data_IF_318485421247
#
_entry.id   IF_318485421247
#
_cell.length_a   1.000
_cell.length_b   1.000
_cell.length_c   1.000
_cell.angle_alpha   90.00
_cell.angle_beta   90.00
_cell.angle_gamma   90.00
#
_symmetry.space_group_name_H-M   'P 1'
#
loop_
_entity.id
_entity.type
_entity.pdbx_description
1 polymer ?
#
# COMPACT_ATOMS: atom_id res chain seq x y z
N UNK A 1 5.10 -1.22 -19.86
CA UNK A 1 3.42 -1.33 -19.75
C UNK A 1 3.15 -0.84 -18.52
N UNK A 2 2.02 0.13 -18.09
CA UNK A 2 1.40 0.17 -17.44
C UNK A 2 1.25 -0.84 -16.34
N UNK A 3 0.60 -1.68 -16.49
CA UNK A 3 0.27 -2.62 -16.20
C UNK A 3 1.65 -3.43 -15.36
N UNK A 4 2.70 -3.79 -15.97
CA UNK A 4 4.05 -4.17 -15.38
C UNK A 4 4.93 -2.83 -14.20
N UNK A 5 4.39 -1.86 -14.84
CA UNK A 5 4.84 -1.48 -13.49
C UNK A 5 3.69 -1.10 -12.29
N UNK A 6 2.99 -1.43 -12.63
CA UNK A 6 2.20 -1.15 -11.17
C UNK A 6 2.26 -2.74 -10.31
N UNK A 7 2.51 -3.98 -11.13
CA UNK A 7 2.84 -4.91 -10.72
C UNK A 7 4.18 -4.68 -9.47
N UNK A 8 5.55 -4.12 -10.46
CA UNK A 8 6.23 -4.08 -9.72
C UNK A 8 6.43 -3.03 -8.73
N UNK A 9 5.79 -2.10 -8.80
CA UNK A 9 5.78 -1.30 -7.30
C UNK A 9 5.07 -1.68 -6.06
N UNK A 10 4.00 -2.88 -6.35
CA UNK A 10 2.97 -3.56 -5.74
C UNK A 10 3.95 -4.44 -5.15
N UNK A 11 4.70 -5.08 -5.97
CA UNK A 11 6.07 -6.02 -5.21
C UNK A 11 6.72 -5.14 -4.45
N UNK A 12 7.35 -4.12 -4.54
CA UNK A 12 8.34 -3.51 -4.25
C UNK A 12 7.78 -3.16 -2.43
N UNK A 13 6.63 -2.84 -2.53
CA UNK A 13 6.06 -2.29 -1.28
C UNK A 13 6.11 -3.70 -0.33
N UNK A 14 5.51 -4.65 -1.28
CA UNK A 14 5.58 -6.43 0.04
C UNK A 14 6.82 -6.34 0.42
N UNK A 15 7.86 -5.87 -0.53
CA UNK A 15 9.31 -6.78 -0.17
C UNK A 15 10.01 -6.00 0.61
N UNK A 16 9.53 -4.26 0.89
CA UNK A 16 10.47 -3.54 1.46
C UNK A 16 9.84 -4.01 3.28
N UNK A 17 8.57 -3.95 3.17
CA UNK A 17 7.59 -4.27 4.00
C UNK A 17 8.06 -5.68 5.08
N UNK A 18 8.71 -6.69 4.23
CA UNK A 18 9.03 -8.15 4.64
C UNK A 18 10.45 -7.89 4.84
N UNK A 19 11.13 -7.11 4.48
CA UNK A 19 12.38 -6.98 4.78
C UNK A 19 12.52 -5.80 6.05
N UNK A 20 11.60 -4.80 5.87
CA UNK A 20 11.24 -4.20 7.48
C UNK A 20 12.33 -2.42 7.13
N UNK A 21 12.00 -2.84 5.58
CA UNK A 21 13.30 -1.46 5.02
C UNK A 21 12.30 -0.16 5.36
N UNK A 22 12.47 0.36 5.66
CA UNK A 22 11.47 1.74 5.82
C UNK A 22 11.69 2.80 4.76
N UNK A 23 13.21 2.85 4.75
CA UNK A 23 13.53 3.94 3.57
C UNK A 23 13.43 3.39 2.42
N UNK A 24 13.45 2.14 1.99
CA UNK A 24 13.01 1.57 0.77
C UNK A 24 11.58 1.60 0.76
N UNK A 25 10.86 1.65 1.44
CA UNK A 25 9.39 1.51 1.59
C UNK A 25 8.82 3.00 0.90
N UNK A 26 9.61 4.02 1.88
CA UNK A 26 9.09 5.37 1.47
C UNK A 26 9.79 6.05 -0.13
N UNK A 27 10.52 5.22 -0.57
CA UNK A 27 10.89 5.77 -1.84
C UNK A 27 9.97 5.37 -2.94
N UNK A 28 9.00 4.56 -2.30
CA UNK A 28 7.95 4.12 -3.36
C UNK A 28 6.67 5.28 -3.24
N UNK A 29 7.13 6.29 -2.72
CA UNK A 29 5.46 7.00 -1.59
C UNK A 29 6.29 8.81 -2.01
N UNK A 30 5.64 9.37 -3.22
CA UNK A 30 5.98 10.45 -3.26
C UNK A 30 5.69 11.80 -2.14
N UNK A 31 6.43 12.43 -2.50
CA UNK A 31 6.03 13.67 -1.26
C UNK A 31 5.22 14.41 -1.31
N UNK A 32 4.02 14.23 -2.18
CA UNK A 32 2.67 15.41 -2.82
C UNK A 32 1.62 14.07 -2.12
N UNK A 33 2.17 13.14 -1.72
CA UNK A 33 1.10 12.08 -1.49
C UNK A 33 -0.14 12.23 -0.64
N UNK A 34 -1.28 11.89 -0.67
CA UNK A 34 -2.66 12.27 0.10
C UNK A 34 -3.55 10.95 0.40
N UNK A 35 -3.22 10.68 1.33
CA UNK A 35 -4.37 9.28 1.77
C UNK A 35 -5.56 9.75 2.64
N UNK A 36 -6.84 9.53 1.40
CA UNK A 36 -8.53 9.82 2.16
C UNK A 36 -8.88 8.34 2.54
N UNK A 37 -10.41 8.79 2.97
CA UNK A 37 -10.97 7.31 3.35
C UNK A 37 -10.48 6.53 4.55
N UNK A 38 -9.61 7.64 5.82
CA UNK A 38 -9.43 6.98 7.05
C UNK A 38 -10.34 7.26 7.65
N UNK A 39 -10.78 6.93 8.96
CA UNK A 39 -11.51 7.01 10.02
C UNK A 39 -11.40 8.33 10.69
N UNK A 40 -12.01 9.29 10.91
CA UNK A 40 -12.10 11.15 11.30
C UNK A 40 -11.92 11.66 10.16
N UNK A 41 -11.98 11.50 8.71
CA UNK A 41 -11.55 12.24 7.75
C UNK A 41 -10.42 12.84 7.64
N UNK A 42 -9.55 11.96 8.20
CA UNK A 42 -8.17 12.54 8.15
C UNK A 42 -7.28 12.56 7.00
N UNK A 43 -6.74 13.27 6.52
CA UNK A 43 -6.16 13.10 5.20
C UNK A 43 -4.39 13.23 5.61
N UNK A 44 -3.91 12.06 5.36
CA UNK A 44 -2.35 11.65 5.53
C UNK A 44 -1.67 12.00 4.50
N UNK A 45 -0.64 12.66 4.90
CA UNK A 45 0.46 13.06 3.67
C UNK A 45 1.75 12.21 3.82
N UNK A 46 2.40 12.92 3.51
CA UNK A 46 3.96 12.14 3.54
C UNK A 46 4.40 11.35 5.18
N UNK A 47 4.84 12.90 5.58
CA UNK A 47 5.03 12.61 6.48
C UNK A 47 4.34 12.10 7.65
N UNK A 48 2.80 12.13 7.54
CA UNK A 48 2.28 10.93 8.55
C UNK A 48 2.13 9.80 7.95
N UNK A 49 2.33 9.27 6.53
CA UNK A 49 2.35 7.92 6.22
C UNK A 49 3.72 7.21 6.66
N UNK A 50 5.04 8.42 6.76
CA UNK A 50 6.19 7.86 7.18
C UNK A 50 6.08 7.14 8.63
N UNK A 51 5.41 8.15 9.43
CA UNK A 51 5.26 8.35 10.83
C UNK A 51 4.26 6.38 11.16
N UNK A 52 3.33 6.65 10.62
CA UNK A 52 2.29 5.46 10.37
C UNK A 52 3.55 4.15 10.47
N UNK A 53 4.34 4.35 9.41
CA UNK A 53 4.81 3.13 8.84
C UNK A 53 6.16 2.77 10.18
N UNK A 54 6.58 3.96 10.35
CA UNK A 54 7.53 3.39 11.40
C UNK A 54 6.84 3.20 12.62
N UNK A 55 6.13 3.03 13.04
CA UNK A 55 5.39 3.11 14.33
C UNK A 55 5.05 1.67 14.18
N UNK A 56 4.38 1.43 12.89
CA UNK A 56 3.63 0.23 12.71
C UNK A 56 4.48 -0.95 12.87
N UNK A 57 5.91 -0.75 11.89
CA UNK A 57 6.95 -1.85 12.09
C UNK A 57 7.62 -2.09 13.56
N UNK A 58 7.68 -0.76 14.13
CA UNK A 58 8.52 -1.15 15.23
C UNK A 58 7.88 -1.87 16.14
N UNK A 59 6.40 -1.78 16.22
CA UNK A 59 4.97 -2.47 17.03
C UNK A 59 4.61 -3.76 16.72
N UNK A 60 4.88 -3.98 15.66
CA UNK A 60 5.08 -5.78 15.36
C UNK A 60 3.20 -5.69 14.77
N UNK A 61 2.94 -4.34 14.16
CA UNK A 61 1.56 -4.19 13.56
C UNK A 61 1.46 -4.24 11.82
N UNK A 62 2.79 -4.30 11.44
CA UNK A 62 2.43 -4.41 10.43
C UNK A 62 3.96 -5.51 9.94
N UNK A 63 3.77 -6.93 9.41
CA UNK A 63 4.62 -7.37 8.97
C UNK A 63 4.80 -7.83 7.95
N UNK A 64 4.12 -7.72 7.08
CA UNK A 64 3.57 -7.70 5.25
C UNK A 64 2.53 -7.54 4.74
N UNK A 65 2.75 -7.13 3.59
CA UNK A 65 1.96 -6.05 2.65
C UNK A 65 1.32 -7.35 1.77
N UNK A 66 0.25 -8.21 1.07
CA UNK A 66 0.06 -8.74 -0.05
C UNK A 66 -1.10 -8.12 -0.95
N UNK A 67 -1.00 -8.32 -1.96
CA UNK A 67 -2.59 -7.56 -2.82
C UNK A 67 -2.64 -8.38 -3.79
N UNK A 68 -3.95 -8.14 -4.24
CA UNK A 68 -4.66 -9.03 -4.81
C UNK A 68 -6.27 -8.46 -5.41
N UNK A 69 -6.93 -9.03 -6.72
CA UNK A 69 -7.50 -8.51 -7.50
C UNK A 69 -7.64 -7.28 -7.98
N UNK A 70 -6.09 -6.93 -8.46
CA UNK A 70 -6.01 -5.83 -9.36
C UNK A 70 -6.85 -5.52 -10.45
N UNK A 71 -7.18 -4.46 -10.69
CA UNK A 71 -7.98 -4.01 -11.16
C UNK A 71 -7.76 -2.60 -12.33
N UNK A 72 -7.00 -2.75 -12.92
CA UNK A 72 -6.68 -0.94 -14.09
C UNK A 72 -7.83 0.09 -14.36
N UNK A 73 -7.62 1.19 -14.22
CA UNK A 73 -8.80 1.72 -14.52
C UNK A 73 -8.42 3.03 -15.66
N UNK A 74 -7.02 4.10 -15.14
CA UNK A 74 -6.76 4.43 -16.36
C UNK A 74 -5.45 4.70 -16.72
N UNK A 75 -5.17 4.64 -17.64
CA UNK A 75 -3.44 4.50 -17.91
C UNK A 75 -3.28 5.82 -18.87
N UNK A 76 -2.11 6.43 -18.37
CA UNK A 76 -1.74 7.50 -19.29
C UNK A 76 -0.28 7.37 -19.16
N UNK A 77 0.69 7.93 -19.62
CA UNK A 77 2.31 7.98 -20.13
C UNK A 77 2.92 7.99 -18.50
N UNK A 78 2.49 8.83 -18.24
CA UNK A 78 3.21 9.03 -16.52
C UNK A 78 2.16 8.66 -15.12
N UNK A 79 0.94 8.59 -15.40
CA UNK A 79 0.43 8.18 -13.95
C UNK A 79 -0.90 7.03 -14.56
N UNK A 80 -0.87 6.47 -13.57
CA UNK A 80 -1.76 5.24 -13.76
C UNK A 80 -2.93 4.94 -12.37
N UNK A 81 -4.01 4.89 -12.81
CA UNK A 81 -5.03 4.61 -11.70
C UNK A 81 -5.34 3.01 -11.49
N UNK A 82 -5.66 2.51 -10.19
CA UNK A 82 -6.05 1.21 -9.96
C UNK A 82 -6.51 0.81 -8.87
N UNK A 83 -7.78 0.13 -8.76
CA UNK A 83 -8.06 -0.59 -7.93
C UNK A 83 -7.34 -1.83 -7.55
N UNK A 84 -7.34 -1.85 -5.75
CA UNK A 84 -6.75 -3.15 -5.41
C UNK A 84 -7.04 -3.53 -4.45
N UNK A 85 -7.00 -4.53 -3.52
CA UNK A 85 -7.13 -5.18 -2.34
C UNK A 85 -5.74 -5.54 -1.41
N UNK A 86 -5.26 -4.80 -0.81
CA UNK A 86 -4.35 -4.76 0.13
C UNK A 86 -4.41 -5.82 1.42
N UNK A 87 -3.84 -6.66 2.00
CA UNK A 87 -3.86 -6.88 3.21
C UNK A 87 -2.75 -6.99 3.97
N UNK A 88 -3.41 -6.30 5.31
CA UNK A 88 -2.05 -5.51 5.99
C UNK A 88 -1.95 -7.06 7.00
N UNK A 89 -1.09 -7.85 7.68
CA UNK A 89 -0.56 -8.36 8.65
C UNK A 89 0.02 -8.24 9.57
N UNK A 90 -0.27 -8.07 10.95
CA UNK A 90 0.84 -8.42 12.05
C UNK A 90 0.92 -9.50 12.08
N UNK A 91 2.56 -9.26 13.08
CA UNK A 91 3.81 -10.05 13.46
C UNK A 91 2.66 -11.16 13.87
N UNK A 92 1.68 -10.95 15.02
CA UNK A 92 0.70 -12.18 15.41
C UNK A 92 -0.14 -12.47 14.26
N UNK A 93 0.07 -12.54 13.17
CA UNK A 93 -1.04 -13.31 11.88
C UNK A 93 -2.56 -12.24 11.80
N UNK A 94 -2.75 -11.34 12.86
CA UNK A 94 -4.15 -10.51 12.49
C UNK A 94 -3.69 -9.76 11.04
N UNK A 95 -4.79 -9.57 10.20
CA UNK A 95 -5.09 -8.60 9.80
C UNK A 95 -6.00 -7.81 9.24
N UNK A 96 -5.85 -7.28 8.18
CA UNK A 96 -6.96 -6.24 7.94
C UNK A 96 -6.95 -6.51 6.40
N UNK A 97 -8.00 -6.32 5.62
CA UNK A 97 -7.83 -5.95 4.08
C UNK A 97 -8.87 -4.73 3.69
N UNK A 98 -7.88 -4.15 3.10
CA UNK A 98 -8.50 -3.12 2.17
C UNK A 98 -8.12 -2.88 1.43
N UNK A 99 -9.68 -2.44 0.36
CA UNK A 99 -9.97 -2.00 -1.18
C UNK A 99 -9.71 -0.84 -1.23
N UNK A 100 -8.98 -0.41 -2.10
CA UNK A 100 -8.42 1.15 -2.16
C UNK A 100 -8.04 1.48 -3.76
N UNK A 101 -8.68 2.83 -4.07
CA UNK A 101 -7.87 3.45 -5.43
C UNK A 101 -6.58 3.64 -4.94
N UNK A 102 -5.82 4.10 -6.04
CA UNK A 102 -3.94 4.28 -6.23
C UNK A 102 -4.20 4.80 -7.02
N UNK A 103 -3.16 6.00 -7.23
CA UNK A 103 -2.90 6.66 -8.38
C UNK A 103 -1.49 6.71 -8.05
N UNK A 104 -0.51 6.45 -8.98
CA UNK A 104 0.86 6.41 -9.42
C UNK A 104 1.55 7.02 -10.26
N UNK A 105 2.07 8.08 -10.48
CA UNK A 105 3.18 9.04 -10.93
C UNK A 105 4.30 8.86 -11.30
N UNK A 106 4.91 8.99 -12.27
CA UNK A 106 6.36 8.42 -12.66
C UNK A 106 6.99 9.84 -12.56
N UNK A 107 7.96 9.92 -11.50
CA UNK A 107 8.64 11.16 -11.01
C UNK A 107 10.05 10.62 -11.24
N UNK A 108 10.99 12.06 -11.12
CA UNK A 108 12.52 11.88 -11.18
C UNK A 108 13.07 11.12 -12.18
N UNK A 109 12.00 10.84 -13.29
CA UNK A 109 12.26 9.99 -14.59
C UNK A 109 11.43 9.49 -14.98
N UNK A 110 11.72 7.98 -13.72
CA UNK A 110 11.34 6.33 -14.20
C UNK A 110 10.93 6.23 -12.58
N UNK A 111 10.83 6.77 -11.66
CA UNK A 111 10.57 6.33 -10.57
C UNK A 111 9.00 6.24 -10.41
N UNK A 112 7.92 5.10 -10.29
CA UNK A 112 6.73 5.52 -9.83
C UNK A 112 6.35 5.41 -8.14
N UNK A 113 5.85 6.42 -8.51
CA UNK A 113 5.40 6.61 -6.46
C UNK A 113 3.77 7.13 -6.49
N UNK A 114 3.43 6.38 -5.47
CA UNK A 114 2.54 6.55 -4.87
C UNK A 114 1.87 8.20 -4.84
N UNK A 115 0.75 9.16 -5.76
CA UNK A 115 0.18 10.06 -5.17
C UNK A 115 -1.10 10.25 -4.39
N UNK A 116 -1.87 9.62 -4.51
CA UNK A 116 -2.90 9.44 -3.89
C UNK A 116 -3.65 7.89 -3.64
N UNK A 117 -4.12 7.46 -1.99
CA UNK A 117 -4.90 6.81 -1.99
C UNK A 117 -6.15 6.81 -2.24
N UNK A 118 -7.11 6.30 -2.42
CA UNK A 118 -8.64 6.45 -1.65
C UNK A 118 -8.98 4.87 -1.07
N UNK A 119 -9.54 4.89 0.59
CA UNK A 119 -9.68 3.86 0.90
C UNK A 119 -11.18 3.85 0.51
N UNK A 120 -11.57 2.97 -0.04
CA UNK A 120 -12.95 2.32 -0.08
C UNK A 120 -13.76 1.65 1.00
N UNK A 121 -13.32 1.00 0.97
CA UNK A 121 -13.87 -0.09 2.20
C UNK A 121 -12.65 -1.11 2.55
N UNK A 122 -12.64 -1.17 4.24
CA UNK A 122 -11.87 -2.19 4.91
C UNK A 122 -12.54 -3.23 5.86
N UNK A 123 -12.20 -3.95 6.53
CA UNK A 123 -12.54 -5.60 7.04
C UNK A 123 -11.45 -6.31 7.95
N UNK A 124 -11.65 -6.45 8.95
CA UNK A 124 -10.58 -7.61 9.53
C UNK A 124 -10.75 -8.75 8.43
N UNK A 125 -9.57 -9.09 8.17
CA UNK A 125 -9.49 -10.64 7.86
C UNK A 125 -9.26 -11.71 8.76
N UNK A 126 -9.80 -12.45 8.74
CA UNK A 126 -9.93 -14.14 9.26
C UNK A 126 -8.26 -14.61 9.32
N UNK A 127 -7.69 -14.68 10.51
CA UNK A 127 -6.21 -15.21 10.08
C UNK A 127 -6.74 -16.89 9.80
N UNK A 128 -5.86 -17.64 9.09
CA UNK A 128 -6.04 -18.52 8.03
C UNK A 128 -5.38 -19.52 9.07
N UNK A 129 -6.15 -20.10 9.29
CA UNK A 129 -5.98 -20.98 10.60
C UNK A 129 -5.94 -22.20 9.54
N UNK A 130 -5.11 -22.91 9.45
CA UNK A 130 -5.21 -24.14 8.99
C UNK A 130 -5.60 -25.02 9.00
N UNK A 131 -6.49 -25.37 9.94
CA UNK A 131 -6.57 -26.13 10.16
C UNK A 131 -6.75 -27.16 9.79
N UNK A 132 -6.44 -27.45 10.15
CA UNK A 132 -6.74 -28.54 9.27
C UNK A 132 -7.18 -29.54 10.14
N UNK A 133 -7.28 -29.20 10.22
CA UNK A 133 -8.31 -29.86 10.20
C UNK A 133 -7.92 -30.47 10.20
#
# INVERSE_FOLDING_TARGET
MSEIAVRNWLNAMSESIARRDLAAHMALVSRKVQVYGLPGDRVVDYDGWHQRRRNELRRGLLASLSYDDLAMRQITLRRVRFNVNETMTAATGACVIINKDVILEQEDGEHWRVVEENIRHWEHGKQQTRNVG
#
